data_IF_943065115932
#
_entry.id   IF_943065115932
#
_cell.length_a   1.000
_cell.length_b   1.000
_cell.length_c   1.000
_cell.angle_alpha   90.00
_cell.angle_beta   90.00
_cell.angle_gamma   90.00
#
_symmetry.space_group_name_H-M   'P 1'
#
loop_
_entity.id
_entity.type
_entity.pdbx_description
1 polymer ?
#
# COMPACT_ATOMS: atom_id res chain seq x y z
N UNK A 1 18.04 -9.49 2.04
CA UNK A 1 17.14 -9.27 2.27
C UNK A 1 17.42 -7.54 2.50
N UNK A 2 18.03 -6.33 1.62
CA UNK A 2 18.57 -5.27 2.37
C UNK A 2 16.85 -4.60 2.82
N UNK A 3 16.82 -4.18 4.07
CA UNK A 3 15.33 -3.32 4.30
C UNK A 3 14.88 -2.64 3.55
N UNK A 4 13.68 -2.36 3.40
CA UNK A 4 12.98 -1.48 2.33
C UNK A 4 13.32 -0.10 2.77
N UNK A 5 14.11 0.73 2.50
CA UNK A 5 14.16 2.22 2.73
C UNK A 5 13.09 3.09 2.28
N UNK A 6 11.97 2.81 2.44
CA UNK A 6 10.70 3.78 2.63
C UNK A 6 10.40 4.40 3.80
N UNK A 7 10.52 5.72 3.91
CA UNK A 7 10.30 6.59 5.03
C UNK A 7 8.84 6.72 5.21
N UNK A 8 8.34 6.68 6.55
CA UNK A 8 6.85 6.40 7.01
C UNK A 8 6.02 7.49 5.98
N UNK A 9 6.65 8.98 5.76
CA UNK A 9 6.16 10.00 4.77
C UNK A 9 5.77 9.26 3.65
N UNK A 10 6.64 8.34 2.68
CA UNK A 10 6.34 7.84 1.56
C UNK A 10 5.54 6.46 1.47
N UNK A 11 5.80 5.80 2.47
CA UNK A 11 4.76 4.79 3.04
C UNK A 11 3.21 5.11 2.72
N UNK A 12 2.75 6.18 3.45
CA UNK A 12 1.70 6.98 3.77
C UNK A 12 1.16 7.71 2.76
N UNK A 13 2.32 8.17 1.57
CA UNK A 13 1.40 8.64 0.25
C UNK A 13 1.01 7.74 -0.85
N UNK A 14 2.25 6.15 -0.92
CA UNK A 14 1.76 5.10 -1.48
C UNK A 14 0.64 4.24 -0.86
N UNK A 15 0.32 4.50 0.36
CA UNK A 15 -0.75 3.67 0.65
C UNK A 15 -2.09 3.99 -0.19
N UNK A 16 -2.55 5.13 -0.40
CA UNK A 16 -3.35 6.40 -0.63
C UNK A 16 -2.87 6.43 -1.92
N UNK A 17 -2.22 6.25 -2.92
CA UNK A 17 -2.46 6.59 -4.14
C UNK A 17 -2.31 4.58 -4.75
N UNK A 18 -2.02 3.83 -3.75
CA UNK A 18 -2.44 2.47 -4.50
C UNK A 18 -3.39 1.72 -3.96
N UNK A 19 -4.61 2.51 -2.96
CA UNK A 19 -5.41 1.85 -1.68
C UNK A 19 -5.46 0.26 -1.29
N UNK A 20 -3.87 0.82 -0.96
CA UNK A 20 -3.56 -0.33 0.07
C UNK A 20 -2.97 0.14 1.35
N UNK A 21 -3.69 -0.52 2.46
CA UNK A 21 -3.01 -0.68 3.88
C UNK A 21 -1.45 -0.51 4.19
N UNK A 22 -1.16 1.07 4.53
CA UNK A 22 -0.32 1.12 5.37
C UNK A 22 0.71 -0.54 6.06
N UNK A 23 0.27 -1.01 6.90
CA UNK A 23 0.53 -2.22 7.61
C UNK A 23 1.12 -3.21 6.29
N UNK A 24 0.08 -3.42 5.56
CA UNK A 24 0.59 -4.45 4.35
C UNK A 24 1.76 -3.86 3.42
N UNK A 25 2.15 -2.59 3.18
CA UNK A 25 3.11 -1.48 2.80
C UNK A 25 4.10 -1.93 3.23
N UNK A 26 4.19 -2.27 4.71
CA UNK A 26 5.75 -2.24 5.51
C UNK A 26 5.98 -3.70 5.53
N UNK A 27 5.35 -4.11 5.58
CA UNK A 27 5.30 -5.89 5.21
C UNK A 27 5.82 -6.50 3.85
N UNK A 28 5.52 -5.98 3.06
CA UNK A 28 5.37 -5.91 1.48
C UNK A 28 6.86 -6.34 1.09
N UNK A 29 7.35 -7.18 0.17
CA UNK A 29 8.74 -7.45 -0.10
C UNK A 29 8.31 -6.58 -1.61
N UNK A 30 9.63 -6.02 -1.67
CA UNK A 30 10.32 -4.61 -2.96
C UNK A 30 9.84 -5.02 -4.40
N UNK A 31 9.89 -6.16 -4.88
CA UNK A 31 9.52 -6.58 -6.13
C UNK A 31 7.98 -6.64 -6.36
N UNK A 32 7.20 -6.79 -5.16
CA UNK A 32 5.61 -6.54 -5.30
C UNK A 32 5.04 -5.13 -5.45
N UNK A 33 5.70 -4.59 -4.57
CA UNK A 33 5.86 -2.69 -4.92
C UNK A 33 5.81 -2.36 -6.06
N UNK A 34 7.28 -2.30 -6.71
CA UNK A 34 7.21 -2.51 -8.30
C UNK A 34 6.00 -2.47 -9.30
N UNK A 35 5.92 -3.66 -8.85
CA UNK A 35 4.52 -4.27 -9.59
C UNK A 35 2.93 -3.14 -9.58
N UNK A 36 3.08 -3.10 -8.25
CA UNK A 36 2.08 -2.29 -8.39
C UNK A 36 1.93 -0.75 -8.41
N UNK A 37 3.54 -0.70 -8.37
CA UNK A 37 3.70 1.04 -9.13
C UNK A 37 4.07 0.99 -10.63
N UNK A 38 3.93 0.34 -11.25
CA UNK A 38 4.15 -0.52 -12.34
C UNK A 38 2.38 -0.51 -13.34
N UNK A 39 1.27 -0.72 -11.95
CA UNK A 39 0.29 -0.97 -12.62
C UNK A 39 -0.55 0.37 -12.56
N UNK A 40 -0.02 0.94 -11.36
CA UNK A 40 -0.69 2.30 -10.99
C UNK A 40 -0.47 3.48 -11.97
N UNK A 41 0.66 3.43 -12.75
CA UNK A 41 1.38 4.16 -13.65
C UNK A 41 0.59 3.83 -15.51
N UNK A 42 0.30 2.54 -15.23
CA UNK A 42 -0.38 2.38 -16.15
C UNK A 42 -2.14 2.73 -16.28
N UNK A 43 -2.58 2.43 -14.79
CA UNK A 43 -3.69 2.70 -14.85
C UNK A 43 -4.69 3.92 -14.80
N UNK A 44 -3.26 5.40 -15.01
CA UNK A 44 -3.86 6.36 -15.20
C UNK A 44 -5.13 7.20 -15.74
N UNK A 45 -5.44 5.92 -16.31
CA UNK A 45 -6.64 5.85 -17.12
C UNK A 45 -8.27 5.28 -17.09
N UNK A 46 -7.84 4.77 -15.54
CA UNK A 46 -9.19 4.46 -15.27
C UNK A 46 -8.97 4.28 -13.67
N UNK A 47 -10.21 5.22 -12.93
CA UNK A 47 -10.35 5.05 -11.55
C UNK A 47 -10.52 3.48 -10.75
N UNK A 48 -9.24 3.46 -10.25
CA UNK A 48 -9.10 1.96 -9.13
C UNK A 48 -10.46 2.33 -8.09
N UNK A 49 -11.89 2.01 -8.15
CA UNK A 49 -12.03 2.24 -6.65
C UNK A 49 -11.95 0.62 -6.19
N UNK A 50 -12.42 0.98 -4.93
CA UNK A 50 -11.90 0.20 -3.32
C UNK A 50 -12.35 -1.46 -3.44
N UNK A 51 -11.34 -1.74 -3.18
CA UNK A 51 -11.84 -3.52 -2.76
C UNK A 51 -11.64 -3.44 -1.05
N UNK A 52 -12.89 -3.17 -0.27
CA UNK A 52 -13.27 -3.21 0.70
C UNK A 52 -11.86 -4.79 1.71
N UNK A 53 -11.46 -3.65 2.80
CA UNK A 53 -12.12 -5.00 4.04
C UNK A 53 -11.10 -3.91 5.37
N UNK A 54 -12.54 -3.17 6.29
CA UNK A 54 -12.44 -3.04 7.41
C UNK A 54 -10.92 -2.14 8.30
N UNK A 55 -11.20 -1.32 9.16
CA UNK A 55 -11.05 -1.12 10.69
C UNK A 55 -11.92 -1.17 11.70
N UNK A 56 -12.12 -0.94 13.19
CA UNK A 56 -11.16 -1.27 14.10
C UNK A 56 -11.52 -2.32 14.91
N UNK A 57 -11.58 -3.61 15.45
CA UNK A 57 -12.17 -3.75 16.85
C UNK A 57 -11.31 -5.17 17.24
N UNK A 58 -10.61 -5.03 18.49
CA UNK A 58 -10.26 -6.17 19.45
C UNK A 58 -9.57 -5.33 20.62
N UNK A 59 -9.74 -4.03 21.10
CA UNK A 59 -10.47 -4.02 22.49
C UNK A 59 -9.98 -4.33 23.66
N UNK A 60 -9.39 -4.42 24.67
CA UNK A 60 -9.01 -3.80 25.96
C UNK A 60 -9.46 -5.69 26.50
N UNK A 61 -9.22 -6.59 27.61
CA UNK A 61 -9.13 -6.65 28.91
C UNK A 61 -7.91 -7.49 29.71
#
# INVERSE_FOLDING_TARGET
>A
MRPLQISAETAIALSKQLGVPIEQLMHMPQHILMQKIAELAKSDNAPASGKDEQPPSQQEN
#
